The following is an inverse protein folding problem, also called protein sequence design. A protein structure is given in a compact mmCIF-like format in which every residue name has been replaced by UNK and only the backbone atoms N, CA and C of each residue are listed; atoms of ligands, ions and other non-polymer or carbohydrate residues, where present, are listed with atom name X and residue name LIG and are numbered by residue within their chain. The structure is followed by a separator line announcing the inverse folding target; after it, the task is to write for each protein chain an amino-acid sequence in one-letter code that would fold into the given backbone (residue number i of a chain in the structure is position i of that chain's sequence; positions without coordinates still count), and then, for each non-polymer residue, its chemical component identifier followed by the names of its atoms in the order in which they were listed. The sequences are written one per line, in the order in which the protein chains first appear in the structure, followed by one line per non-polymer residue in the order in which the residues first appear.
data_IF_389465208612
#
_entry.id   IF_389465208612
#
_cell.length_a   1.000
_cell.length_b   1.000
_cell.length_c   1.000
_cell.angle_alpha   90.00
_cell.angle_beta   90.00
_cell.angle_gamma   90.00
#
_symmetry.space_group_name_H-M   'P 1'
#
loop_
_entity.id
_entity.type
_entity.pdbx_description
1 polymer ?
#
# COMPACT_ATOMS: atom_id res chain seq x y z
N UNK A 1 -15.33 5.70 -5.08
CA UNK A 1 -14.49 6.97 -6.06
C UNK A 1 -14.74 7.70 -5.13
N UNK A 2 -13.05 8.23 -3.84
CA UNK A 2 -13.15 9.27 -3.21
C UNK A 2 -13.19 10.26 -4.00
N UNK A 3 -13.62 11.31 -3.89
CA UNK A 3 -13.07 12.53 -4.60
C UNK A 3 -12.33 13.47 -3.98
N UNK A 4 -12.14 13.27 -2.97
CA UNK A 4 -10.68 14.15 -2.11
C UNK A 4 -9.73 12.80 -1.75
N UNK A 5 -8.45 13.24 -1.79
CA UNK A 5 -7.61 12.90 -0.61
C UNK A 5 -6.60 13.42 0.07
N UNK A 6 -7.57 14.38 0.70
CA UNK A 6 -7.26 15.44 1.90
C UNK A 6 -7.35 15.02 3.06
N UNK A 7 -7.28 13.69 3.53
CA UNK A 7 -7.28 13.11 4.90
C UNK A 7 -5.71 12.72 4.72
N UNK A 8 -4.93 13.01 5.73
CA UNK A 8 -3.33 12.56 6.36
C UNK A 8 -3.72 11.32 7.36
N UNK A 9 -3.69 10.22 7.72
CA UNK A 9 -4.01 9.33 8.25
C UNK A 9 -2.76 8.55 8.66
N UNK A 10 -1.60 9.62 9.13
CA UNK A 10 -0.37 9.33 10.01
C UNK A 10 0.06 9.78 11.03
N UNK A 11 -0.02 9.21 12.24
CA UNK A 11 0.60 10.01 13.57
C UNK A 11 2.15 9.94 13.70
N UNK A 12 2.36 11.37 13.88
CA UNK A 12 1.00 11.97 14.92
C UNK A 12 0.49 12.64 13.93
N UNK A 13 -0.42 13.52 14.38
CA UNK A 13 -1.28 14.18 13.42
C UNK A 13 -0.08 15.52 13.18
N UNK A 14 -0.34 16.20 11.92
CA UNK A 14 0.13 17.29 11.30
C UNK A 14 1.65 16.73 10.57
N UNK A 15 2.05 15.50 10.94
CA UNK A 15 3.44 15.17 10.53
C UNK A 15 2.77 14.95 8.53
N UNK A 16 4.05 14.24 7.70
CA UNK A 16 4.16 14.32 6.42
C UNK A 16 3.43 15.59 5.71
N UNK A 17 3.47 16.84 6.01
CA UNK A 17 3.13 18.05 5.45
C UNK A 17 3.99 18.56 4.32
N UNK A 18 5.20 18.10 4.01
CA UNK A 18 5.99 18.07 3.02
C UNK A 18 6.69 19.54 3.65
N UNK A 19 6.49 19.79 4.93
CA UNK A 19 7.62 21.11 5.09
C UNK A 19 9.03 21.06 5.15
N UNK A 20 9.62 19.58 4.95
CA UNK A 20 10.76 19.40 4.58
C UNK A 20 11.27 19.60 3.52
N UNK A 21 10.47 19.67 2.56
CA UNK A 21 10.81 19.86 0.96
C UNK A 21 10.36 21.33 0.69
N UNK A 22 9.62 22.09 1.22
CA UNK A 22 9.15 23.32 1.41
C UNK A 22 10.91 23.93 1.85
N UNK A 23 11.05 23.70 2.45
CA UNK A 23 12.82 24.65 3.39
C UNK A 23 13.74 24.12 2.59
N UNK A 24 14.15 22.78 1.87
CA UNK A 24 15.20 22.85 0.64
C UNK A 24 14.54 23.41 -0.29
N UNK A 25 13.60 23.35 -0.80
CA UNK A 25 13.19 24.52 -1.89
C UNK A 25 13.68 25.99 -1.77
N UNK A 26 13.69 26.88 -0.45
CA UNK A 26 13.73 28.23 0.04
C UNK A 26 15.54 28.23 -0.28
N UNK A 27 15.78 27.10 -0.07
CA UNK A 27 17.61 26.70 0.00
C UNK A 27 17.83 26.75 -1.48
N UNK A 28 16.87 27.07 -2.77
CA UNK A 28 17.13 26.43 -4.37
C UNK A 28 17.51 25.09 -4.79
N UNK A 29 16.87 24.17 -3.83
CA UNK A 29 16.74 22.55 -4.33
C UNK A 29 15.54 22.38 -5.94
N UNK A 30 15.73 21.61 -6.10
CA UNK A 30 14.91 21.35 -6.78
C UNK A 30 14.43 19.81 -6.61
N UNK A 31 13.32 19.69 -7.24
CA UNK A 31 12.46 18.34 -7.28
C UNK A 31 13.77 17.30 -8.70
N UNK A 32 13.33 15.55 -8.08
CA UNK A 32 13.22 15.05 -8.55
C UNK A 32 12.75 15.03 -10.53
N UNK A 33 13.22 14.92 -11.38
CA UNK A 33 12.38 14.96 -12.95
C UNK A 33 11.68 13.74 -13.49
N UNK A 34 12.36 12.88 -12.83
CA UNK A 34 11.58 11.47 -12.70
C UNK A 34 10.35 11.27 -12.44
N UNK A 35 9.47 10.79 -12.83
CA UNK A 35 7.68 10.60 -12.62
C UNK A 35 8.02 9.88 -11.34
N UNK A 36 6.82 10.60 -10.08
CA UNK A 36 6.39 9.63 -9.20
C UNK A 36 5.88 8.69 -8.85
N UNK A 37 6.75 7.50 -7.88
CA UNK A 37 6.43 6.36 -7.65
C UNK A 37 5.06 6.58 -6.77
N UNK A 38 4.16 6.21 -6.98
CA UNK A 38 2.91 6.35 -5.97
C UNK A 38 2.91 5.15 -5.29
N UNK A 39 2.62 4.79 -4.42
CA UNK A 39 2.39 3.85 -3.49
C UNK A 39 0.89 3.64 -2.99
N UNK A 40 -0.17 2.18 -3.47
CA UNK A 40 -1.18 2.61 -3.12
C UNK A 40 -1.13 1.28 -2.47
N UNK A 41 -1.97 1.00 -1.09
CA UNK A 41 -2.70 -0.05 -0.43
C UNK A 41 -4.20 -0.18 -1.06
N UNK A 42 -4.79 -1.36 -0.62
CA UNK A 42 -5.62 -1.90 -0.60
C UNK A 42 -6.32 -2.10 0.87
N UNK A 43 -7.07 -1.37 1.27
CA UNK A 43 -7.30 -1.44 3.16
C UNK A 43 -8.55 -1.32 3.09
N UNK A 44 -9.01 -2.07 4.47
CA UNK A 44 -10.37 -2.34 4.67
C UNK A 44 -10.27 -1.68 5.85
N UNK A 45 -11.46 -0.48 5.96
CA UNK A 45 -11.70 0.30 7.22
C UNK A 45 -10.38 1.18 8.08
N UNK A 46 -10.96 2.09 8.49
CA UNK A 46 -10.17 3.71 9.03
C UNK A 46 -8.96 2.51 9.59
N UNK A 47 -7.67 2.81 9.66
CA UNK A 47 -6.63 2.80 10.45
C UNK A 47 -5.98 1.19 10.11
N UNK A 48 -5.76 0.73 8.90
CA UNK A 48 -4.64 -0.32 8.04
C UNK A 48 -5.05 -1.58 9.05
N UNK A 49 -6.46 -1.78 9.41
CA UNK A 49 -6.68 -2.79 10.17
C UNK A 49 -6.47 -3.91 9.23
N UNK A 50 -6.61 -3.86 8.22
CA UNK A 50 -6.27 -5.70 7.16
C UNK A 50 -5.90 -4.59 6.45
N UNK A 51 -4.12 -5.09 5.55
CA UNK A 51 -3.97 -5.17 4.26
C UNK A 51 -4.14 -5.76 3.35
N UNK A 52 -4.33 -5.48 2.20
CA UNK A 52 -4.69 -6.71 1.56
C UNK A 52 -4.17 -7.63 0.93
N UNK A 53 -2.62 -7.84 1.87
CA UNK A 53 -1.80 -8.45 1.81
C UNK A 53 -1.97 -9.91 2.56
N UNK A 54 -2.71 -9.56 3.53
CA UNK A 54 -3.32 -10.45 4.80
C UNK A 54 -4.77 -10.92 4.61
N UNK A 55 -5.69 -10.33 3.56
CA UNK A 55 -6.67 -10.62 4.03
C UNK A 55 -7.00 -11.57 2.61
N UNK A 56 -6.86 -13.38 3.12
CA UNK A 56 -7.41 -14.45 2.56
C UNK A 56 -8.27 -15.03 2.60
N UNK A 57 -9.44 -13.54 1.90
CA UNK A 57 -10.95 -13.77 1.74
C UNK A 57 -10.88 -13.43 0.00
N UNK A 58 -12.62 -14.03 -0.51
CA UNK A 58 -12.87 -13.70 -1.58
C UNK A 58 -12.86 -12.19 -2.07
N UNK A 59 -12.40 -11.20 -2.68
CA UNK A 59 -13.02 -10.01 -3.09
C UNK A 59 -13.61 -9.53 -4.00
N UNK A 60 -15.07 -9.06 -4.00
CA UNK A 60 -15.54 -8.71 -5.07
C UNK A 60 -15.76 -6.89 -5.77
N UNK A 61 -15.84 -6.75 -6.29
CA UNK A 61 -16.32 -5.43 -7.28
C UNK A 61 -17.44 -4.92 -6.66
N UNK A 62 -18.12 -3.81 -6.99
CA UNK A 62 -19.80 -3.70 -6.75
C UNK A 62 -20.54 -4.23 -7.62
N UNK A 63 -20.21 -4.68 -8.71
CA UNK A 63 -21.50 -5.65 -9.27
C UNK A 63 -20.80 -7.17 -9.38
N UNK A 64 -20.30 -7.58 -7.79
CA UNK A 64 -20.29 -8.33 -7.22
C UNK A 64 -19.29 -9.61 -7.99
N UNK A 65 -18.51 -8.91 -9.03
CA UNK A 65 -17.03 -9.93 -9.83
C UNK A 65 -16.05 -9.93 -8.93
N UNK A 66 -15.26 -11.02 -8.97
CA UNK A 66 -13.77 -10.71 -8.57
C UNK A 66 -12.85 -10.36 -9.39
N UNK A 67 -12.03 -9.81 -8.89
CA UNK A 67 -11.02 -9.33 -9.33
C UNK A 67 -9.25 -9.12 -9.11
N UNK A 68 -9.20 -10.02 -8.14
CA UNK A 68 -7.99 -10.10 -7.60
C UNK A 68 -7.76 -11.77 -6.83
N UNK A 69 -6.08 -11.91 -6.57
CA UNK A 69 -5.64 -13.21 -5.95
C UNK A 69 -5.72 -12.86 -4.43
N UNK A 70 -6.27 -13.51 -3.28
CA UNK A 70 -6.37 -13.33 -1.90
C UNK A 70 -5.81 -13.92 -1.26
N UNK A 71 -4.54 -13.94 -0.10
CA UNK A 71 -3.94 -14.38 0.74
C UNK A 71 -4.19 -14.47 2.26
N UNK A 72 -4.14 -14.98 3.44
CA UNK A 72 -4.69 -15.53 4.91
C UNK A 72 -3.71 -14.47 5.73
N UNK A 73 -4.14 -14.43 7.14
CA UNK A 73 -5.30 -13.64 7.84
C UNK A 73 -5.57 -12.68 8.73
N UNK A 74 -6.45 -12.32 9.59
CA UNK A 74 -6.64 -12.05 10.55
C UNK A 74 -7.94 -11.22 11.27
N UNK A 75 -8.48 -11.36 12.45
CA UNK A 75 -9.14 -10.55 13.21
C UNK A 75 -10.79 -10.09 12.45
N UNK A 76 -11.19 -11.22 12.57
CA UNK A 76 -12.79 -10.54 12.34
C UNK A 76 -13.72 -9.97 13.29
N UNK A 77 -13.80 -10.39 14.51
CA UNK A 77 -14.76 -9.60 15.35
C UNK A 77 -14.12 -8.46 16.06
N UNK A 78 -13.44 -8.29 16.06
CA UNK A 78 -12.66 -6.95 16.24
C UNK A 78 -12.88 -5.84 15.06
N UNK A 79 -13.13 -6.50 13.88
CA UNK A 79 -13.80 -5.21 12.48
C UNK A 79 -15.28 -5.03 12.81
N UNK A 80 -15.85 -6.11 13.51
CA UNK A 80 -17.40 -6.54 13.56
C UNK A 80 -17.45 -5.06 14.41
N UNK A 81 -16.97 -5.17 15.56
CA UNK A 81 -17.39 -4.23 16.82
C UNK A 81 -16.87 -2.73 16.34
N UNK A 82 -15.79 -2.81 15.14
CA UNK A 82 -15.14 -1.37 14.96
C UNK A 82 -16.03 -0.85 13.62
N UNK A 83 -17.30 -1.41 13.07
CA UNK A 83 -17.91 -1.31 12.22
C UNK A 83 -17.16 -1.30 10.76
N UNK A 84 -16.02 -1.97 10.64
CA UNK A 84 -15.69 -1.98 9.28
C UNK A 84 -16.04 -3.42 8.96
N UNK A 85 -16.41 -4.15 9.56
CA UNK A 85 -16.57 -5.85 8.68
C UNK A 85 -18.11 -6.01 9.05
N UNK A 86 -19.12 -6.40 8.38
CA UNK A 86 -20.18 -7.07 8.34
C UNK A 86 -20.22 -8.26 8.67
N UNK A 87 -21.53 -8.82 9.45
CA UNK A 87 -21.98 -10.33 9.63
C UNK A 87 -23.19 -10.57 9.00
N UNK A 88 -23.25 -11.65 8.28
CA UNK A 88 -24.94 -12.29 8.54
C UNK A 88 -25.03 -14.02 8.37
N UNK A 89 -26.21 -14.14 8.64
CA UNK A 89 -25.99 -16.00 8.47
C UNK A 89 -26.70 -16.27 7.21
N UNK A 90 -26.60 -15.36 6.33
CA UNK A 90 -27.50 -15.52 4.67
C UNK A 90 -26.27 -14.66 4.32
N UNK A 91 -26.02 -15.23 2.49
CA UNK A 91 -24.87 -14.72 2.17
C UNK A 91 -26.08 -13.15 1.12
N UNK A 92 -27.56 -13.24 1.44
CA UNK A 92 -28.22 -12.33 0.61
C UNK A 92 -28.16 -10.95 1.44
N UNK A 93 -28.28 -11.15 2.80
CA UNK A 93 -28.33 -10.62 3.82
C UNK A 93 -26.97 -9.34 4.05
N UNK A 94 -25.59 -10.54 3.73
CA UNK A 94 -24.35 -10.12 3.80
C UNK A 94 -24.90 -8.77 2.76
N UNK A 95 -24.84 -9.18 1.32
CA UNK A 95 -24.76 -8.41 0.15
C UNK A 95 -25.17 -7.34 0.23
N UNK A 96 -26.58 -7.23 0.90
CA UNK A 96 -27.70 -6.22 1.39
C UNK A 96 -27.08 -5.12 2.04
N UNK A 97 -26.90 -5.80 3.26
CA UNK A 97 -25.82 -4.69 4.11
C UNK A 97 -24.40 -3.98 3.18
N UNK A 98 -23.59 -4.63 2.56
CA UNK A 98 -22.44 -4.30 1.47
C UNK A 98 -23.24 -3.33 0.93
N UNK A 99 -24.56 -3.46 0.20
CA UNK A 99 -25.07 -2.49 -0.97
C UNK A 99 -24.68 -2.54 -2.15
N UNK A 100 -24.44 -4.06 -2.53
CA UNK A 100 -24.56 -4.83 -3.36
C UNK A 100 -26.02 -4.76 -4.17
N UNK A 101 -25.85 -4.36 -5.37
CA UNK A 101 -26.96 -4.45 -6.15
C UNK A 101 -27.26 -5.51 -7.06
N UNK A 102 -26.59 -6.27 -7.48
CA UNK A 102 -26.78 -7.56 -8.26
C UNK A 102 -26.66 -8.41 -7.31
N UNK A 103 -27.55 -9.05 -6.91
CA UNK A 103 -28.07 -10.20 -5.98
C UNK A 103 -27.55 -11.79 -7.18
N UNK A 104 -27.99 -11.27 -8.20
CA UNK A 104 -27.84 -12.61 -9.26
C UNK A 104 -26.44 -12.93 -9.29
N UNK A 105 -26.02 -11.84 -9.61
CA UNK A 105 -24.32 -11.83 -9.88
C UNK A 105 -23.08 -12.34 -8.98
N UNK A 106 -23.44 -11.79 -7.61
CA UNK A 106 -23.08 -11.94 -6.83
C UNK A 106 -23.06 -13.50 -6.28
N UNK A 107 -24.11 -13.98 -5.63
CA UNK A 107 -24.31 -15.52 -5.65
C UNK A 107 -23.84 -16.46 -6.37
N UNK A 108 -23.86 -16.46 -7.94
CA UNK A 108 -23.15 -17.34 -8.90
C UNK A 108 -21.78 -17.11 -8.76
N UNK A 109 -21.19 -15.40 -8.55
CA UNK A 109 -19.92 -15.38 -8.25
C UNK A 109 -19.40 -16.53 -6.75
N UNK A 110 -19.89 -15.95 -5.96
CA UNK A 110 -19.38 -17.26 -4.57
C UNK A 110 -19.62 -18.48 -5.00
N UNK A 111 -20.80 -19.04 -5.64
CA UNK A 111 -20.95 -20.75 -5.81
C UNK A 111 -19.98 -20.93 -7.28
N UNK A 112 -19.17 -19.86 -8.25
CA UNK A 112 -18.13 -20.34 -8.80
C UNK A 112 -17.25 -20.56 -8.32
N UNK A 113 -16.80 -19.75 -7.45
CA UNK A 113 -15.48 -19.71 -6.65
C UNK A 113 -15.57 -21.15 -5.72
N UNK A 114 -16.97 -21.51 -5.09
CA UNK A 114 -17.22 -22.74 -4.16
C UNK A 114 -16.67 -23.84 -5.39
N UNK A 115 -16.87 -23.66 -6.43
CA UNK A 115 -16.58 -24.78 -7.33
C UNK A 115 -14.83 -25.06 -7.37
N UNK A 116 -14.67 -23.85 -7.73
CA UNK A 116 -13.06 -23.82 -7.70
C UNK A 116 -12.19 -24.05 -6.67
N UNK A 117 -12.58 -23.96 -5.09
CA UNK A 117 -12.33 -24.59 -3.80
C UNK A 117 -12.45 -25.79 -4.35
N UNK A 118 -13.82 -26.89 -4.61
CA UNK A 118 -13.55 -27.74 -4.58
C UNK A 118 -12.67 -28.58 -5.64
N UNK A 119 -12.06 -28.36 -7.17
CA UNK A 119 -11.70 -28.28 -7.95
C UNK A 119 -10.18 -28.11 -7.46
N UNK A 120 -9.73 -27.66 -6.58
CA UNK A 120 -8.51 -27.02 -5.76
C UNK A 120 -7.63 -26.48 -6.92
N UNK A 121 -8.74 -25.93 -7.78
CA UNK A 121 -7.59 -25.08 -8.84
C UNK A 121 -8.27 -23.57 -9.12
N UNK A 122 -8.09 -22.28 -9.05
CA UNK A 122 -8.75 -21.18 -9.38
C UNK A 122 -7.90 -21.05 -11.02
N UNK A 123 -8.88 -21.57 -11.77
CA UNK A 123 -9.14 -21.45 -13.50
C UNK A 123 -9.64 -19.82 -14.18
N UNK A 124 -10.06 -19.43 -12.71
CA UNK A 124 -10.34 -17.47 -13.37
C UNK A 124 -9.21 -16.85 -13.14
N UNK A 125 -8.48 -16.70 -12.50
CA UNK A 125 -7.48 -15.66 -11.68
C UNK A 125 -6.11 -16.01 -11.41
N UNK A 126 -5.91 -17.63 -11.15
CA UNK A 126 -4.67 -18.41 -10.71
C UNK A 126 -4.23 -18.10 -9.09
N UNK A 127 -5.15 -17.97 -8.37
CA UNK A 127 -4.98 -17.76 -6.98
C UNK A 127 -4.45 -19.65 -6.76
N UNK A 128 -3.01 -19.30 -5.95
CA UNK A 128 -2.24 -20.49 -6.11
C UNK A 128 -2.69 -21.79 -4.96
N UNK A 129 -3.24 -23.21 -5.57
CA UNK A 129 -3.92 -24.20 -5.53
C UNK A 129 -3.78 -24.50 -3.74
N UNK A 130 -3.03 -24.09 -3.06
CA UNK A 130 -2.49 -24.05 -1.49
C UNK A 130 -3.87 -23.37 -1.00
N UNK A 131 -3.98 -22.58 -1.89
CA UNK A 131 -5.25 -21.57 -0.90
C UNK A 131 -6.89 -21.63 -1.28
N UNK A 132 -6.85 -22.27 -2.34
CA UNK A 132 -8.17 -22.96 -3.34
C UNK A 132 -8.77 -24.11 -1.54
N UNK A 133 -8.73 -24.01 -0.47
CA UNK A 133 -9.08 -24.54 0.42
C UNK A 133 -10.80 -23.66 1.03
N UNK A 134 -10.33 -22.71 0.97
CA UNK A 134 -11.18 -21.40 1.60
C UNK A 134 -13.13 -21.32 0.87
N UNK A 135 -13.59 -22.59 0.85
CA UNK A 135 -15.15 -22.54 0.34
C UNK A 135 -15.93 -21.52 1.03
N UNK A 136 -17.07 -20.88 0.79
CA UNK A 136 -17.55 -19.87 1.43
C UNK A 136 -18.72 -20.65 1.41
N UNK A 137 -18.87 -21.49 2.75
CA UNK A 137 -20.32 -22.15 2.80
C UNK A 137 -20.97 -22.35 3.83
N UNK A 138 -19.92 -22.43 5.18
CA UNK A 138 -20.85 -21.63 6.43
C UNK A 138 -20.60 -20.64 6.81
N UNK A 139 -21.74 -20.71 7.70
CA UNK A 139 -22.53 -19.29 8.35
C UNK A 139 -21.96 -19.29 9.56
N UNK A 140 -21.39 -17.87 10.17
CA UNK A 140 -22.02 -16.86 9.63
C UNK A 140 -20.59 -16.33 8.34
N UNK A 141 -21.70 -15.56 7.54
CA UNK A 141 -20.68 -15.52 6.43
C UNK A 141 -19.85 -13.53 6.78
N UNK A 142 -18.87 -13.55 6.90
CA UNK A 142 -18.15 -12.15 6.64
C UNK A 142 -17.57 -11.33 5.71
N UNK A 143 -17.75 -9.90 5.74
CA UNK A 143 -17.40 -9.45 4.23
C UNK A 143 -16.81 -7.87 4.77
N UNK A 144 -15.94 -7.45 4.36
CA UNK A 144 -15.53 -5.85 4.27
C UNK A 144 -15.70 -5.39 2.78
N UNK A 145 -15.50 -3.85 2.90
CA UNK A 145 -15.50 -2.89 1.89
C UNK A 145 -13.79 -2.28 1.65
N UNK A 146 -13.58 -3.30 0.82
CA UNK A 146 -11.84 -2.65 0.74
C UNK A 146 -12.15 -1.35 -0.55
N UNK A 147 -10.73 -0.34 0.26
CA UNK A 147 -10.30 0.77 -0.82
C UNK A 147 -9.23 1.08 -0.87
N UNK A 148 -8.68 1.52 -2.06
CA UNK A 148 -7.70 2.05 -2.33
C UNK A 148 -7.44 3.61 -1.38
N UNK A 149 -6.32 3.68 -0.83
CA UNK A 149 -5.72 4.76 -0.15
C UNK A 149 -3.87 4.74 -0.92
N UNK A 150 -4.15 6.09 -1.22
CA UNK A 150 -2.34 6.70 -1.40
C UNK A 150 -1.98 6.29 -0.30
N UNK A 151 -0.65 5.85 0.26
CA UNK A 151 0.22 5.68 1.64
C UNK A 151 1.43 6.88 1.73
N UNK A 152 2.12 6.38 0.73
CA UNK A 152 3.33 7.37 0.36
C UNK A 152 3.31 7.62 -1.45
N UNK A 153 3.88 8.82 -1.89
CA UNK A 153 4.60 9.11 -2.80
C UNK A 153 5.84 8.93 -2.86
N UNK A 154 6.88 8.31 -3.35
CA UNK A 154 7.76 8.13 -3.84
C UNK A 154 8.50 9.36 -4.47
N UNK A 155 8.40 10.15 -4.60
CA UNK A 155 9.33 11.65 -5.21
C UNK A 155 9.41 12.41 -3.84
N UNK A 156 10.71 13.17 -4.09
CA UNK A 156 11.35 13.69 -3.39
C UNK A 156 12.07 14.74 -3.98
N UNK A 157 13.16 15.55 -3.18
CA UNK A 157 14.28 16.19 -3.86
C UNK A 157 15.19 15.50 -4.42
N UNK A 158 15.64 16.43 -5.81
CA UNK A 158 17.04 16.19 -6.47
C UNK A 158 18.26 15.51 -5.76
N UNK A 159 18.40 14.60 -5.56
CA UNK A 159 19.59 13.81 -4.50
C UNK A 159 20.59 13.17 -5.70
N UNK A 160 22.10 13.21 -5.77
CA UNK A 160 22.83 12.86 -5.99
C UNK A 160 23.30 11.39 -5.14
N UNK A 161 24.29 10.66 -5.69
CA UNK A 161 24.42 8.99 -4.78
C UNK A 161 25.16 9.14 -3.82
N UNK A 162 25.36 10.71 -3.66
CA UNK A 162 25.67 10.84 -2.06
C UNK A 162 25.06 11.63 -0.95
N UNK A 163 23.70 11.43 -1.39
CA UNK A 163 22.13 11.80 -0.46
C UNK A 163 22.38 13.58 -0.76
N UNK A 164 23.59 14.00 -1.28
CA UNK A 164 23.14 15.66 -0.99
C UNK A 164 22.25 16.01 -2.05
N UNK A 165 21.47 17.14 -1.91
CA UNK A 165 20.21 18.35 -1.87
C UNK A 165 20.84 18.62 -3.40
N UNK A 166 20.40 18.66 -4.63
CA UNK A 166 20.72 19.25 -5.76
C UNK A 166 19.86 20.42 -6.17
N UNK A 167 20.14 21.37 -7.28
CA UNK A 167 19.41 22.42 -7.57
C UNK A 167 19.21 21.86 -8.58
N UNK A 168 18.01 22.69 -9.66
CA UNK A 168 17.88 22.54 -11.14
C UNK A 168 18.71 21.98 -12.24
N UNK A 169 20.19 22.31 -12.21
CA UNK A 169 21.05 21.88 -12.96
C UNK A 169 22.06 21.04 -12.13
N UNK A 170 21.56 20.24 -11.55
CA UNK A 170 22.00 18.66 -10.88
C UNK A 170 23.60 19.32 -9.85
N UNK A 171 23.59 20.42 -9.88
CA UNK A 171 24.76 20.95 -9.24
C UNK A 171 24.54 20.86 -7.30
N UNK A 172 25.29 20.34 -6.54
CA UNK A 172 25.13 19.20 -4.99
C UNK A 172 25.14 21.03 -4.31
N UNK A 173 23.98 21.20 -3.70
CA UNK A 173 23.78 22.71 -2.76
C UNK A 173 24.97 22.10 -1.51
N UNK A 174 25.92 23.00 -1.05
CA UNK A 174 26.68 22.55 0.06
C UNK A 174 25.78 22.68 1.48
N UNK A 175 26.40 21.56 1.90
CA UNK A 175 25.37 21.05 3.49
C UNK A 175 24.46 20.33 3.85
N UNK A 176 23.51 20.65 2.54
CA UNK A 176 22.12 20.01 2.20
C UNK A 176 21.83 18.76 2.02
N UNK A 177 21.71 17.71 2.58
CA UNK A 177 21.03 16.74 2.56
C UNK A 177 20.04 15.81 2.61
N UNK A 178 19.40 14.61 2.16
CA UNK A 178 18.18 14.33 2.42
C UNK A 178 17.98 13.10 2.19
N UNK A 179 17.28 11.59 2.96
CA UNK A 179 17.30 10.68 2.83
C UNK A 179 15.86 10.28 3.33
N UNK A 180 15.74 8.71 3.02
CA UNK A 180 14.37 8.33 2.90
C UNK A 180 13.52 9.19 2.28
N UNK A 181 12.23 9.11 2.44
CA UNK A 181 11.05 9.45 1.40
C UNK A 181 10.88 10.95 0.81
N UNK A 182 11.56 12.10 2.13
CA UNK A 182 12.12 13.24 1.40
C UNK A 182 13.17 13.32 0.40
N UNK A 183 14.16 12.25 0.01
CA UNK A 183 15.04 12.21 -1.16
C UNK A 183 14.39 11.30 -2.08
N UNK A 184 14.88 12.47 -3.59
CA UNK A 184 13.98 11.90 -4.63
C UNK A 184 14.76 10.67 -5.45
N UNK A 185 14.95 10.30 -6.78
CA UNK A 185 15.55 9.28 -7.34
C UNK A 185 16.09 8.20 -7.52
N UNK A 186 15.11 7.86 -6.07
CA UNK A 186 15.58 6.32 -5.79
C UNK A 186 14.83 5.10 -6.97
N UNK A 187 13.33 5.50 -6.77
CA UNK A 187 12.24 4.97 -7.69
C UNK A 187 12.19 5.86 -9.37
N UNK A 188 11.90 5.03 -10.08
CA UNK A 188 11.30 5.82 -11.25
C UNK A 188 9.33 5.81 -10.84
N UNK A 189 8.90 4.99 -12.57
CA UNK A 189 7.65 4.73 -12.45
C UNK A 189 7.07 4.50 -11.48
N UNK A 190 7.61 3.38 -10.46
CA UNK A 190 6.91 2.72 -9.79
C UNK A 190 7.38 1.81 -8.47
N UNK A 191 6.73 1.73 -7.93
CA UNK A 191 7.42 1.12 -6.01
C UNK A 191 7.01 -0.19 -6.14
N UNK A 192 8.57 -1.28 -5.69
CA UNK A 192 8.42 -2.84 -6.33
C UNK A 192 7.41 -3.34 -5.09
N UNK A 193 6.28 -3.75 -5.83
CA UNK A 193 5.11 -4.15 -4.88
C UNK A 193 5.89 -5.73 -4.31
N UNK A 194 6.52 -6.71 -4.99
CA UNK A 194 6.97 -8.06 -4.42
C UNK A 194 8.26 -7.92 -3.63
N UNK A 195 8.28 -6.59 -3.17
CA UNK A 195 9.74 -6.85 -1.88
C UNK A 195 8.80 -5.44 -0.72
N UNK A 196 7.91 -6.07 0.39
CA UNK A 196 7.63 -5.15 1.51
C UNK A 196 8.60 -4.94 2.47
N UNK A 197 8.57 -3.51 2.78
CA UNK A 197 9.26 -2.82 3.60
C UNK A 197 10.13 -1.93 2.94
N UNK A 198 10.26 -2.27 1.68
CA UNK A 198 11.90 -1.54 1.03
C UNK A 198 11.71 0.33 1.18
N UNK A 199 10.91 0.72 1.51
CA UNK A 199 10.89 2.43 1.87
C UNK A 199 11.50 2.59 3.05
N UNK A 200 11.24 1.58 4.46
CA UNK A 200 11.54 1.49 5.61
C UNK A 200 13.07 1.19 5.36
N UNK A 201 13.20 0.08 4.93
CA UNK A 201 14.77 -0.06 4.47
C UNK A 201 15.92 0.89 4.01
N UNK A 202 15.43 1.82 3.13
CA UNK A 202 16.02 2.94 2.72
C UNK A 202 15.59 4.02 3.54
N UNK A 203 14.98 3.86 4.14
CA UNK A 203 14.93 5.32 5.47
C UNK A 203 16.03 5.08 6.54
N UNK A 204 16.08 3.84 6.77
CA UNK A 204 16.93 3.43 8.28
C UNK A 204 18.40 3.25 7.42
N UNK A 205 18.45 2.30 6.01
CA UNK A 205 19.77 2.06 5.45
C UNK A 205 20.44 3.77 5.32
N UNK A 206 19.26 4.78 4.77
CA UNK A 206 20.57 5.94 3.94
C UNK A 206 20.56 7.17 5.23
N UNK A 207 19.75 7.16 5.95
CA UNK A 207 19.99 7.88 6.99
C UNK A 207 21.44 6.96 8.01
N UNK A 208 21.68 6.08 8.35
CA UNK A 208 23.27 5.43 8.40
C UNK A 208 23.86 5.75 7.75
N UNK A 209 24.14 5.33 6.61
CA UNK A 209 25.31 5.50 5.53
C UNK A 209 25.51 7.43 5.37
N UNK A 210 24.52 7.92 5.20
CA UNK A 210 24.62 9.48 5.24
C UNK A 210 25.51 9.87 6.85
N UNK A 211 24.65 9.87 7.88
CA UNK A 211 25.34 9.76 9.33
C UNK A 211 26.49 9.10 9.69
N UNK A 212 27.11 8.31 9.18
CA UNK A 212 28.15 7.71 8.82
C UNK A 212 29.46 8.36 8.32
N UNK A 213 29.12 8.57 7.27
CA UNK A 213 29.99 9.58 5.96
C UNK A 213 30.09 10.84 6.53
N UNK A 214 29.05 11.84 6.91
CA UNK A 214 29.18 13.17 7.61
C UNK A 214 30.18 12.97 8.99
N UNK A 215 30.05 11.95 9.70
CA UNK A 215 30.69 12.10 10.80
C UNK A 215 32.28 11.72 10.73
N UNK A 216 32.48 11.23 9.74
CA UNK A 216 34.02 10.93 9.37
C UNK A 216 34.55 11.70 8.70
N UNK A 217 33.77 12.54 7.56
CA UNK A 217 34.24 13.38 6.54
C UNK A 217 34.46 12.48 5.39
N UNK A 218 34.09 11.15 5.05
CA UNK A 218 34.10 10.74 3.98
C UNK A 218 32.56 10.45 3.10
N UNK A 219 32.87 9.99 1.52
CA UNK A 219 31.98 9.58 0.93
C UNK A 219 30.98 8.56 1.10
N UNK A 220 30.12 8.32 0.82
CA UNK A 220 29.08 7.20 0.79
C UNK A 220 30.21 6.30 -0.13
N UNK A 221 30.15 5.55 0.37
CA UNK A 221 30.82 4.02 -0.42
C UNK A 221 30.25 3.07 -0.66
N UNK A 222 29.94 2.27 -1.53
CA UNK A 222 29.22 0.97 -1.52
C UNK A 222 30.13 -0.25 -1.78
N UNK A 223 31.31 0.24 -1.77
CA UNK A 223 32.24 -1.05 -1.78
C UNK A 223 31.91 -2.49 -0.49
N UNK A 224 31.79 -3.28 -0.88
CA UNK A 224 31.14 -4.59 -0.19
C UNK A 224 30.28 -4.91 0.72
N UNK A 225 29.22 -5.61 -0.14
CA UNK A 225 27.98 -6.45 0.26
C UNK A 225 28.20 -7.96 0.21
#
# INVERSE_FOLDING_TARGET
MSLRSDGIFYMPDGCNDALGHQMALWCGADFQHGPAAPMTHAVAGPGQVLSCQDIGWLMVNRDGRRFVDENTPAAIETGVEEGVMWKADTLEDLAAQLGIKDMDTFLATVERYNTLCAEGHDRDFGKDDKWMKSSIVTPPFYATKVTAITMTIQFGLNCNDQLQVCDADDNPIEGLYAAGNTCGNFFACDYPLLTPGVSHGRDITFGRVLGEALAKGEKITFEEA
#
